data_IF_821754382981
#
_entry.id   IF_821754382981
#
_cell.length_a   1.000
_cell.length_b   1.000
_cell.length_c   1.000
_cell.angle_alpha   90.00
_cell.angle_beta   90.00
_cell.angle_gamma   90.00
#
_symmetry.space_group_name_H-M   'P 1'
#
loop_
_entity.id
_entity.type
_entity.pdbx_description
1 polymer ?
#
# COMPACT_ATOMS: atom_id res chain seq x y z
N UNK A 1 4.99 -21.33 -20.65
CA UNK A 1 3.45 -20.89 -19.77
C UNK A 1 3.86 -20.52 -18.01
N UNK A 2 4.71 -21.04 -17.30
CA UNK A 2 4.79 -21.13 -15.98
C UNK A 2 5.51 -19.58 -15.59
N UNK A 3 5.80 -18.72 -16.21
CA UNK A 3 5.67 -17.54 -15.82
C UNK A 3 4.60 -16.13 -15.99
N UNK A 4 3.49 -16.88 -16.68
CA UNK A 4 1.95 -16.17 -16.41
C UNK A 4 1.47 -16.38 -15.30
N UNK A 5 1.29 -17.69 -14.68
CA UNK A 5 0.59 -18.03 -12.98
C UNK A 5 1.18 -17.78 -12.08
N UNK A 6 2.92 -17.32 -12.22
CA UNK A 6 3.51 -16.52 -11.06
C UNK A 6 3.07 -15.07 -11.37
N UNK A 7 3.17 -14.48 -12.44
CA UNK A 7 2.78 -13.20 -12.72
C UNK A 7 1.23 -12.85 -11.61
N UNK A 8 0.49 -13.91 -12.62
CA UNK A 8 -0.72 -13.75 -11.74
C UNK A 8 -1.07 -13.40 -10.04
N UNK A 9 -0.60 -14.60 -9.53
CA UNK A 9 -0.26 -14.44 -8.15
C UNK A 9 0.01 -13.78 -7.61
N UNK A 10 1.31 -12.95 -7.71
CA UNK A 10 1.74 -11.60 -7.01
C UNK A 10 0.99 -10.31 -7.54
N UNK A 11 0.10 -10.57 -9.09
CA UNK A 11 -0.93 -9.24 -8.96
C UNK A 11 -1.65 -9.43 -8.06
N UNK A 12 -2.12 -10.47 -7.92
CA UNK A 12 -3.50 -10.56 -6.96
C UNK A 12 -3.13 -10.48 -5.41
N UNK A 13 -2.01 -11.22 -5.43
CA UNK A 13 -1.62 -10.84 -3.90
C UNK A 13 -0.98 -9.29 -3.59
N UNK A 14 -0.46 -8.57 -4.63
CA UNK A 14 0.11 -7.10 -4.43
C UNK A 14 -1.94 -6.46 -4.40
N UNK A 15 -2.29 -6.42 -5.22
CA UNK A 15 -3.42 -5.37 -5.26
C UNK A 15 -4.87 -5.81 -4.19
N UNK A 16 -4.84 -7.19 -3.71
CA UNK A 16 -5.49 -7.28 -2.65
C UNK A 16 -5.23 -6.94 -1.47
N UNK A 17 -3.87 -7.04 -1.12
CA UNK A 17 -3.43 -6.61 0.29
C UNK A 17 -3.13 -5.16 0.15
N UNK A 18 -3.40 -4.03 -0.99
CA UNK A 18 -3.33 -2.38 -0.94
C UNK A 18 -4.57 -2.46 -0.69
N UNK A 19 -6.11 -2.94 -1.54
CA UNK A 19 -7.38 -2.42 -1.10
C UNK A 19 -7.60 -2.93 0.28
N UNK A 20 -7.19 -4.02 0.90
CA UNK A 20 -7.56 -4.26 2.45
C UNK A 20 -6.91 -3.49 3.06
N UNK A 21 -5.62 -2.87 3.22
CA UNK A 21 -4.52 -2.07 3.50
C UNK A 21 -5.34 -1.06 3.79
N UNK A 22 -5.77 -0.60 2.37
CA UNK A 22 -6.35 1.01 2.12
C UNK A 22 -7.59 1.23 2.96
N UNK A 23 -8.84 -0.19 2.99
CA UNK A 23 -9.74 0.26 3.58
C UNK A 23 -9.78 0.25 5.54
N UNK A 24 -8.78 -0.46 5.75
CA UNK A 24 -8.05 -0.39 7.11
C UNK A 24 -7.46 0.94 7.87
N UNK A 25 -6.97 1.31 6.83
CA UNK A 25 -5.83 2.67 6.70
C UNK A 25 -7.08 3.92 6.95
N UNK A 26 -8.44 3.86 6.11
CA UNK A 26 -9.53 4.89 6.25
C UNK A 26 -10.40 4.34 7.26
N UNK A 27 -10.54 3.03 7.91
CA UNK A 27 -11.22 2.60 9.08
C UNK A 27 -10.67 3.32 10.50
N UNK A 28 -9.49 3.35 10.61
CA UNK A 28 -8.75 3.72 11.61
C UNK A 28 -8.69 5.13 11.42
N UNK A 29 -8.71 6.10 10.18
CA UNK A 29 -8.83 7.22 10.49
C UNK A 29 -9.76 7.96 10.71
N UNK A 30 -10.83 7.44 9.99
CA UNK A 30 -12.57 7.96 9.89
C UNK A 30 -13.30 7.30 11.39
N UNK A 31 -12.77 6.51 12.34
CA UNK A 31 -13.03 5.36 13.44
C UNK A 31 -12.24 5.01 14.07
N UNK A 32 -11.23 5.86 15.29
CA UNK A 32 -10.29 5.56 15.80
C UNK A 32 -10.97 4.88 16.91
N UNK A 33 -11.01 3.67 17.41
CA UNK A 33 -11.54 2.74 18.17
C UNK A 33 -10.11 2.21 18.97
N UNK A 34 -10.29 2.34 20.38
CA UNK A 34 -9.10 1.63 21.18
C UNK A 34 -8.85 0.11 21.29
N UNK A 35 -10.34 -0.22 21.05
CA UNK A 35 -10.36 -2.00 20.72
C UNK A 35 -9.67 -2.60 19.44
N UNK A 36 -9.66 -1.38 18.51
CA UNK A 36 -9.87 -1.96 16.99
C UNK A 36 -8.33 -0.96 16.75
N UNK A 37 -7.70 -0.83 17.42
CA UNK A 37 -6.13 -0.46 17.63
C UNK A 37 -4.97 -1.83 17.16
N UNK A 38 -5.31 -2.36 18.40
CA UNK A 38 -3.93 -3.75 17.89
C UNK A 38 -4.39 -4.50 16.79
N UNK A 39 -5.75 -4.98 16.22
CA UNK A 39 -5.77 -5.73 15.30
C UNK A 39 -5.52 -4.93 13.95
N UNK A 40 -5.84 -4.08 13.95
CA UNK A 40 -5.77 -2.93 12.47
C UNK A 40 -4.38 -2.73 12.22
N UNK A 41 -3.33 -2.44 13.37
CA UNK A 41 -2.49 -2.54 13.15
C UNK A 41 -1.38 -3.49 13.04
N UNK A 42 -1.81 -5.10 13.92
CA UNK A 42 -1.10 -5.91 12.72
C UNK A 42 -1.87 -6.09 11.77
N UNK A 43 -3.13 -5.92 11.41
CA UNK A 43 -3.59 -6.30 9.84
C UNK A 43 -2.45 -5.42 8.79
N UNK A 44 -2.45 -4.17 9.16
CA UNK A 44 -1.46 -3.13 8.42
C UNK A 44 -0.40 -3.70 8.09
N UNK A 45 0.00 -4.06 9.46
CA UNK A 45 1.61 -4.12 9.22
C UNK A 45 2.06 -5.73 7.87
N UNK A 46 0.56 -6.60 8.43
CA UNK A 46 0.60 -8.07 7.48
C UNK A 46 0.57 -7.65 5.64
N UNK A 47 -0.45 -7.00 6.16
CA UNK A 47 -1.01 -6.59 4.68
C UNK A 47 0.57 -5.58 3.92
N UNK A 48 0.96 -4.89 4.31
CA UNK A 48 2.09 -4.02 3.75
C UNK A 48 3.13 -4.82 3.89
N UNK A 49 3.62 -5.75 4.65
CA UNK A 49 4.70 -6.85 3.86
C UNK A 49 4.22 -7.62 2.94
N UNK A 50 2.95 -8.43 2.96
CA UNK A 50 2.10 -8.72 1.88
C UNK A 50 2.63 -8.11 0.44
N UNK A 51 1.76 -6.94 0.74
CA UNK A 51 2.10 -6.34 -0.54
C UNK A 51 3.29 -5.52 -1.03
N UNK A 52 4.51 -6.11 0.09
CA UNK A 52 5.93 -5.66 -0.63
C UNK A 52 6.76 -6.67 -0.86
N UNK A 53 6.34 -8.34 -0.80
CA UNK A 53 6.96 -9.45 -1.15
C UNK A 53 5.64 -9.46 -2.91
N UNK A 54 5.02 -9.19 -2.51
CA UNK A 54 4.51 -9.37 -4.21
C UNK A 54 5.06 -8.23 -5.04
N UNK A 55 4.88 -6.98 -4.88
CA UNK A 55 5.52 -5.99 -5.65
C UNK A 55 6.90 -6.41 -6.06
N UNK A 56 8.09 -6.62 -4.96
CA UNK A 56 9.03 -7.30 -5.89
C UNK A 56 9.04 -8.51 -6.55
N UNK A 57 8.50 -9.74 -6.07
CA UNK A 57 7.95 -10.78 -7.28
C UNK A 57 7.79 -10.17 -8.41
N UNK A 58 6.66 -9.48 -8.99
CA UNK A 58 6.36 -8.69 -9.73
C UNK A 58 7.73 -8.18 -10.56
N UNK A 59 7.89 -7.15 -10.01
CA UNK A 59 9.46 -6.65 -10.42
C UNK A 59 10.42 -8.04 -10.84
N UNK A 60 10.71 -9.13 -10.53
CA UNK A 60 11.25 -9.98 -10.78
C UNK A 60 11.15 -10.45 -11.85
N UNK A 61 9.52 -10.70 -12.31
CA UNK A 61 9.03 -11.90 -13.24
C UNK A 61 8.91 -10.91 -14.24
N UNK A 62 8.54 -9.69 -14.27
CA UNK A 62 7.81 -8.51 -15.73
C UNK A 62 9.22 -7.89 -15.83
N UNK A 63 10.00 -7.27 -15.23
CA UNK A 63 11.28 -6.52 -15.34
C UNK A 63 12.90 -7.05 -15.15
N UNK A 64 13.05 -8.08 -14.44
CA UNK A 64 13.84 -8.75 -14.55
C UNK A 64 15.07 -8.32 -13.34
N UNK A 65 14.67 -7.91 -12.39
CA UNK A 65 14.99 -7.03 -11.39
C UNK A 65 15.32 -5.45 -12.18
N UNK A 66 14.92 -5.32 -12.86
CA UNK A 66 15.38 -3.67 -13.35
C UNK A 66 14.63 -2.63 -12.47
N UNK A 67 14.66 -1.71 -12.22
CA UNK A 67 14.20 -0.42 -11.25
C UNK A 67 14.33 0.27 -12.39
N UNK A 68 13.08 0.47 -11.93
CA UNK A 68 12.62 2.33 -12.82
C UNK A 68 12.57 3.50 -11.80
N UNK A 69 12.68 4.50 -11.95
CA UNK A 69 12.39 5.05 -10.87
C UNK A 69 10.98 5.56 -10.88
N UNK A 70 9.87 5.33 -11.28
CA UNK A 70 8.29 5.74 -10.78
C UNK A 70 8.17 4.40 -9.68
N UNK A 71 8.67 3.04 -10.11
CA UNK A 71 9.04 2.41 -9.08
C UNK A 71 9.10 2.69 -7.75
N UNK A 72 10.33 3.22 -7.57
CA UNK A 72 10.83 4.06 -6.13
C UNK A 72 9.99 4.47 -5.67
N UNK A 73 9.13 5.45 -6.25
CA UNK A 73 8.18 6.67 -6.35
C UNK A 73 6.87 5.80 -5.51
N UNK A 74 6.52 4.71 -6.03
CA UNK A 74 5.28 4.23 -5.56
C UNK A 74 6.06 3.19 -4.56
N UNK A 75 6.94 2.75 -4.27
CA UNK A 75 7.68 2.29 -2.46
C UNK A 75 7.70 3.41 -1.68
N UNK A 76 7.94 4.61 -1.96
CA UNK A 76 7.76 5.79 -0.95
C UNK A 76 6.16 6.19 -0.46
N UNK A 77 5.52 6.14 -2.15
CA UNK A 77 3.76 6.37 -1.21
C UNK A 77 3.35 5.12 -0.60
N UNK A 78 3.49 3.92 -0.85
CA UNK A 78 3.37 2.63 -0.19
C UNK A 78 3.46 2.84 0.92
N UNK A 79 4.83 2.94 1.76
CA UNK A 79 5.65 3.33 2.51
C UNK A 79 4.56 4.33 3.94
N UNK A 80 4.12 5.62 3.01
CA UNK A 80 3.49 6.30 3.73
C UNK A 80 2.18 6.16 4.26
N UNK A 81 1.93 5.49 2.38
CA UNK A 81 0.06 4.89 3.04
C UNK A 81 0.08 3.75 4.39
N UNK A 82 1.31 2.78 4.54
CA UNK A 82 1.42 1.94 5.70
C UNK A 82 1.81 2.84 6.91
N UNK A 83 2.14 3.94 7.20
CA UNK A 83 2.23 4.50 7.91
C UNK A 83 1.37 5.57 8.98
N UNK A 84 0.36 5.50 7.76
CA UNK A 84 -0.60 6.64 8.30
C UNK A 84 -1.62 5.68 9.01
N UNK A 85 -2.10 4.30 8.58
CA UNK A 85 -3.17 3.32 9.77
C UNK A 85 -1.94 3.69 11.10
N UNK A 86 -0.81 3.45 11.49
CA UNK A 86 -0.47 3.97 12.71
C UNK A 86 -0.88 5.23 13.23
N UNK A 87 -0.20 6.62 12.38
CA UNK A 87 -0.17 7.44 12.64
C UNK A 87 -2.02 8.05 13.32
N UNK A 88 -3.00 7.60 12.85
CA UNK A 88 -4.38 7.95 12.71
C UNK A 88 -4.90 7.41 14.25
N UNK A 89 -3.95 6.61 15.07
CA UNK A 89 -3.84 6.06 16.69
C UNK A 89 -2.96 6.95 17.27
N UNK A 90 -1.85 7.82 16.42
CA UNK A 90 -1.26 8.83 17.64
C UNK A 90 -1.66 9.82 16.89
N UNK A 91 -2.26 10.27 16.12
CA UNK A 91 -2.69 11.85 16.28
C UNK A 91 -4.14 11.69 16.27
N UNK A 92 -4.95 11.92 17.11
CA UNK A 92 -6.92 11.86 17.62
C UNK A 92 -6.70 13.02 16.98
N UNK A 93 -8.13 12.89 15.97
CA UNK A 93 -8.62 14.34 15.80
C UNK A 93 -7.88 15.36 14.45
N UNK A 94 -6.49 14.57 14.32
CA UNK A 94 -6.25 14.88 12.04
C UNK A 94 -7.04 13.91 11.35
N UNK A 95 -7.75 13.41 11.37
CA UNK A 95 -8.77 12.38 10.63
C UNK A 95 -8.89 12.68 9.01
N UNK A 96 -9.30 14.59 8.73
CA UNK A 96 -9.05 15.37 7.72
C UNK A 96 -8.56 15.39 7.31
N UNK A 97 -6.67 15.73 7.98
CA UNK A 97 -5.41 15.67 7.22
C UNK A 97 -4.72 14.47 7.02
N UNK A 98 -4.92 12.95 7.73
CA UNK A 98 -4.47 11.43 6.80
C UNK A 98 -5.65 11.50 6.46
N UNK A 99 -6.76 11.64 6.20
CA UNK A 99 -7.74 10.70 5.05
C UNK A 99 -7.43 11.68 3.58
N UNK A 100 -6.89 13.18 3.50
CA UNK A 100 -6.89 13.28 2.36
C UNK A 100 -5.47 13.23 1.93
N UNK A 101 -4.24 13.30 2.58
CA UNK A 101 -2.88 12.24 2.74
C UNK A 101 -3.15 11.32 1.87
N UNK A 102 -4.02 10.31 2.47
CA UNK A 102 -3.76 8.79 2.45
C UNK A 102 -4.50 9.25 0.80
N UNK A 103 -5.71 10.04 0.79
CA UNK A 103 -6.02 10.17 -0.93
C UNK A 103 -5.38 10.26 -1.90
N UNK A 104 -4.07 11.47 -1.64
CA UNK A 104 -3.52 12.09 -2.57
C UNK A 104 -2.32 11.09 -2.94
N UNK A 105 -2.24 10.10 -1.56
CA UNK A 105 -0.91 8.95 -2.07
C UNK A 105 -1.37 8.01 -2.67
N UNK A 106 -2.97 7.99 -2.86
CA UNK A 106 -3.39 6.45 -3.70
C UNK A 106 -3.19 7.10 -5.46
N UNK A 107 -3.72 8.73 -5.35
CA UNK A 107 -3.52 9.11 -6.68
C UNK A 107 -2.84 8.91 -7.44
N UNK A 108 -1.87 9.92 -6.46
CA UNK A 108 -0.02 9.66 -6.79
C UNK A 108 0.42 8.25 -7.10
N UNK A 109 0.07 7.59 -6.72
CA UNK A 109 0.34 5.89 -6.90
C UNK A 109 0.16 5.20 -8.09
N UNK A 110 -1.01 5.62 -8.36
CA UNK A 110 -2.25 5.07 -9.64
C UNK A 110 -1.93 5.62 -10.56
N UNK A 111 -1.25 6.99 -10.81
CA UNK A 111 -0.68 8.10 -11.56
C UNK A 111 0.88 7.25 -12.08
N UNK A 112 1.29 7.09 -11.36
CA UNK A 112 2.43 6.57 -11.07
C UNK A 112 2.72 4.95 -12.18
N UNK A 113 2.17 4.30 -12.01
CA UNK A 113 1.76 3.23 -13.00
C UNK A 113 1.18 3.31 -14.47
N UNK A 114 0.15 4.64 -14.45
CA UNK A 114 -0.07 4.61 -15.73
C UNK A 114 0.92 5.56 -16.72
N UNK A 115 1.58 6.65 -16.21
CA UNK A 115 2.34 7.65 -16.77
C UNK A 115 4.00 6.62 -16.63
N UNK A 116 4.29 6.03 -15.96
CA UNK A 116 6.23 5.67 -15.56
C UNK A 116 6.43 6.36 -15.82
N UNK A 117 6.77 7.78 -15.54
CA UNK A 117 7.51 8.92 -15.47
C UNK A 117 9.12 8.24 -15.49
N UNK A 118 9.78 8.24 -16.49
CA UNK A 118 11.48 8.15 -15.68
C UNK A 118 11.90 6.08 -15.15
#
# INVERSE_FOLDING_TARGET
MVGGMKMQIYQILHVSSLLILTGLTFLAIAAPRPEWRRPILIGTGILSLVMLVSAFGLISVIYGNNFTGWMIVKIVLWVILSALAGLAFRLPGRGKLLGWTATAVLILAVLMVYLKPF
#
